data_IF_283638411373
#
_entry.id   IF_283638411373
#
_cell.length_a   1.000
_cell.length_b   1.000
_cell.length_c   1.000
_cell.angle_alpha   90.00
_cell.angle_beta   90.00
_cell.angle_gamma   90.00
#
_symmetry.space_group_name_H-M   'P 1'
#
loop_
_entity.id
_entity.type
_entity.pdbx_description
1 polymer ?
#
# COMPACT_ATOMS: atom_id res chain seq x y z
N UNK A 1 24.50 -0.22 7.31
CA UNK A 1 23.61 -0.32 6.13
C UNK A 1 22.65 -1.45 5.99
N UNK A 2 21.21 -0.70 6.35
CA UNK A 2 19.95 -1.07 6.13
C UNK A 2 20.00 -2.05 4.51
N UNK A 3 19.90 -3.74 4.32
CA UNK A 3 19.76 -4.07 3.13
C UNK A 3 18.56 -2.91 2.51
N UNK A 4 18.31 -2.36 2.18
CA UNK A 4 16.88 -2.02 1.60
C UNK A 4 16.47 -3.12 0.65
N UNK A 5 15.68 -4.01 1.41
CA UNK A 5 14.57 -5.05 0.62
C UNK A 5 13.77 -4.11 -0.31
N UNK A 6 13.76 -4.61 -1.18
CA UNK A 6 12.89 -3.29 -2.05
C UNK A 6 11.88 -4.41 -2.14
N UNK A 7 10.74 -3.16 -2.09
CA UNK A 7 9.16 -2.73 -1.94
C UNK A 7 8.89 -4.11 -2.29
N UNK A 8 9.07 -4.49 -3.57
CA UNK A 8 8.60 -5.72 -4.14
C UNK A 8 8.88 -7.15 -3.47
N UNK A 9 9.64 -7.14 -3.22
CA UNK A 9 10.27 -8.48 -2.55
C UNK A 9 9.45 -8.18 -1.07
N UNK A 10 9.24 -7.38 -0.30
CA UNK A 10 8.68 -7.19 0.97
C UNK A 10 7.27 -7.60 0.34
N UNK A 11 6.62 -7.11 -0.39
CA UNK A 11 4.96 -7.75 -0.62
C UNK A 11 5.09 -9.40 -1.01
N UNK A 12 5.99 -9.65 -1.81
CA UNK A 12 6.30 -11.14 -2.14
C UNK A 12 6.71 -11.63 -0.93
N UNK A 13 7.30 -11.42 0.27
CA UNK A 13 8.01 -11.81 1.51
C UNK A 13 6.20 -12.32 2.09
N UNK A 14 5.66 -11.38 2.05
CA UNK A 14 4.28 -11.20 3.07
C UNK A 14 3.24 -11.99 2.33
N UNK A 15 3.28 -11.68 1.42
CA UNK A 15 2.31 -13.08 0.50
C UNK A 15 2.62 -14.35 0.65
N UNK A 16 3.95 -14.82 0.39
CA UNK A 16 4.54 -16.25 0.69
C UNK A 16 3.74 -17.10 2.16
N UNK A 17 3.96 -16.02 3.01
CA UNK A 17 3.68 -16.57 4.31
C UNK A 17 2.31 -16.07 4.83
N UNK A 18 1.13 -16.17 4.14
CA UNK A 18 -0.47 -16.73 3.91
C UNK A 18 -0.47 -18.06 3.98
N UNK A 19 -1.24 -18.70 4.54
CA UNK A 19 -1.67 -19.59 4.31
C UNK A 19 -2.81 -19.99 3.28
N UNK A 20 -3.19 -21.15 2.43
CA UNK A 20 -3.78 -21.15 1.32
C UNK A 20 -5.41 -20.88 2.25
N UNK A 21 -6.05 -20.26 1.39
CA UNK A 21 -7.38 -19.99 1.59
C UNK A 21 -7.41 -18.86 2.50
N UNK A 22 -6.39 -17.97 3.44
CA UNK A 22 -6.11 -17.10 3.84
C UNK A 22 -6.21 -15.57 2.96
N UNK A 23 -5.94 -14.26 3.91
CA UNK A 23 -6.22 -12.79 3.02
C UNK A 23 -5.43 -12.34 3.85
N UNK A 24 -4.49 -11.53 3.00
CA UNK A 24 -3.48 -10.50 2.65
C UNK A 24 -4.27 -8.97 2.96
N UNK A 25 -4.38 -8.10 3.58
CA UNK A 25 -4.46 -6.93 3.69
C UNK A 25 -3.14 -5.88 4.00
N UNK A 26 -3.29 -5.02 3.31
CA UNK A 26 -1.84 -3.99 3.30
C UNK A 26 -2.70 -2.81 2.87
N UNK A 27 -2.06 -1.50 3.63
CA UNK A 27 -2.74 0.05 3.79
C UNK A 27 -1.50 0.88 3.90
N UNK A 28 -1.44 1.83 3.21
CA UNK A 28 -0.37 2.69 3.20
C UNK A 28 -0.79 3.78 2.49
N UNK A 29 -0.03 5.01 2.34
CA UNK A 29 -0.25 6.42 2.06
C UNK A 29 0.10 6.34 0.16
N UNK A 30 -1.28 7.03 -0.34
CA UNK A 30 -1.13 7.11 -2.48
C UNK A 30 -0.44 8.48 -2.42
N UNK A 31 0.55 8.43 -3.41
CA UNK A 31 1.29 9.08 -4.09
C UNK A 31 1.42 9.49 -4.32
N UNK A 32 0.04 10.69 -5.10
CA UNK A 32 -1.07 11.48 -5.58
C UNK A 32 -1.27 12.76 -4.68
N UNK A 33 -0.73 12.49 -3.44
CA UNK A 33 -1.10 13.56 -2.22
C UNK A 33 0.52 14.26 -2.00
N UNK A 34 1.31 15.67 -2.86
CA UNK A 34 2.21 15.94 -2.74
C UNK A 34 1.88 16.97 -0.86
N UNK A 35 2.73 16.96 -0.27
CA UNK A 35 2.59 17.57 0.97
C UNK A 35 3.55 18.88 1.16
N UNK A 36 2.92 19.85 1.44
CA UNK A 36 3.77 21.04 1.50
C UNK A 36 4.81 20.66 2.91
N UNK A 37 6.11 20.90 2.95
CA UNK A 37 6.86 20.64 3.80
C UNK A 37 8.40 19.73 3.48
N UNK A 38 9.49 20.39 4.50
CA UNK A 38 10.70 19.96 4.09
C UNK A 38 11.22 18.39 4.49
N UNK A 39 10.09 17.64 4.86
CA UNK A 39 10.34 16.38 5.61
C UNK A 39 10.70 15.02 4.03
N UNK A 40 11.57 15.57 2.90
CA UNK A 40 10.85 15.23 1.86
C UNK A 40 11.53 13.82 1.38
N UNK A 41 12.94 13.22 1.80
CA UNK A 41 13.72 12.17 1.86
C UNK A 41 13.46 11.08 2.83
N UNK A 42 12.76 10.68 4.02
CA UNK A 42 12.54 10.15 4.94
C UNK A 42 11.12 9.03 4.91
N UNK A 43 10.43 9.66 3.78
CA UNK A 43 9.34 9.26 3.80
C UNK A 43 8.54 8.76 2.76
N UNK A 44 9.17 9.12 1.47
CA UNK A 44 9.02 9.09 0.32
C UNK A 44 9.25 7.47 -0.14
N UNK A 45 10.15 6.33 0.47
CA UNK A 45 10.09 5.22 0.07
C UNK A 45 8.85 4.54 1.08
N UNK A 46 7.89 5.35 2.04
CA UNK A 46 6.98 5.14 2.76
C UNK A 46 5.48 5.00 1.62
N UNK A 47 5.05 4.91 0.23
CA UNK A 47 4.43 5.69 -0.60
C UNK A 47 4.03 4.62 -1.66
N UNK A 48 3.06 4.13 -1.89
CA UNK A 48 3.06 2.74 -3.12
C UNK A 48 1.54 3.18 -3.29
N UNK A 49 1.14 2.83 -5.08
CA UNK A 49 -0.07 2.85 -5.35
C UNK A 49 -1.04 1.17 -5.58
N UNK A 50 -1.96 1.14 -4.95
CA UNK A 50 -2.38 -0.45 -4.95
C UNK A 50 -2.22 -1.20 -5.78
N UNK A 51 -1.63 -0.74 -7.49
CA UNK A 51 -1.23 -1.68 -8.20
C UNK A 51 -0.09 -2.21 -8.45
N UNK A 52 1.24 -0.99 -7.46
CA UNK A 52 2.31 -1.85 -7.37
C UNK A 52 2.01 -3.07 -6.14
N UNK A 53 1.27 -3.03 -4.96
CA UNK A 53 0.85 -3.73 -3.51
C UNK A 53 0.36 -5.17 -4.87
N UNK A 54 -0.66 -4.95 -5.34
CA UNK A 54 -0.91 -6.29 -6.44
C UNK A 54 -0.41 -6.84 -7.42
N UNK A 55 1.16 -5.87 -8.09
CA UNK A 55 2.07 -6.79 -8.40
C UNK A 55 3.05 -7.55 -7.42
N UNK A 56 3.02 -7.48 -6.51
CA UNK A 56 3.84 -8.70 -5.91
C UNK A 56 3.38 -9.85 -5.48
N UNK A 57 2.06 -10.11 -5.25
CA UNK A 57 1.77 -11.61 -5.18
C UNK A 57 1.46 -12.58 -6.38
N UNK A 58 1.72 -13.66 -6.67
CA UNK A 58 1.34 -14.40 -8.11
C UNK A 58 0.41 -14.30 -8.31
N UNK A 59 -0.22 -13.78 -9.04
CA UNK A 59 -1.67 -13.34 -9.82
C UNK A 59 -2.66 -15.23 -10.07
N UNK A 60 -1.79 -16.10 -10.40
CA UNK A 60 -2.11 -17.79 -10.50
C UNK A 60 -2.43 -18.29 -9.10
N UNK A 61 -2.02 -17.85 -8.22
CA UNK A 61 -2.22 -18.43 -6.58
C UNK A 61 -3.56 -17.22 -5.85
N UNK A 62 -3.65 -16.20 -6.43
CA UNK A 62 -4.52 -14.95 -5.56
C UNK A 62 -5.32 -14.64 -6.63
N UNK A 63 -6.65 -14.03 -5.51
CA UNK A 63 -7.46 -13.79 -6.20
C UNK A 63 -7.44 -11.92 -5.47
N UNK A 64 -7.46 -11.10 -6.36
CA UNK A 64 -7.20 -9.34 -5.55
C UNK A 64 -9.00 -9.47 -5.16
N UNK A 65 -9.27 -9.11 -4.03
CA UNK A 65 -10.57 -8.64 -4.01
C UNK A 65 -10.92 -7.07 -3.90
N UNK A 66 -9.68 -6.48 -3.23
CA UNK A 66 -9.50 -4.69 -3.28
C UNK A 66 -8.16 -4.01 -4.02
N UNK A 67 -7.97 -3.39 -4.52
CA UNK A 67 -6.91 -2.93 -4.62
C UNK A 67 -7.54 -0.89 -5.30
N UNK A 68 -7.47 -0.51 -4.44
CA UNK A 68 -7.98 0.90 -4.54
C UNK A 68 -7.34 2.04 -3.92
N UNK A 69 -7.33 2.90 -4.06
CA UNK A 69 -6.79 4.17 -4.14
C UNK A 69 -8.26 5.04 -3.20
N UNK A 70 -8.11 4.71 -1.96
CA UNK A 70 -9.78 4.73 -1.28
C UNK A 70 -9.72 6.26 -0.45
N UNK A 71 -10.39 7.05 -0.45
CA UNK A 71 -10.51 8.55 0.24
C UNK A 71 -10.58 8.35 1.19
N UNK A 72 -10.53 9.54 1.78
CA UNK A 72 -10.73 10.28 3.68
C UNK A 72 -11.15 11.43 3.77
N UNK A 73 -11.37 11.34 4.59
CA UNK A 73 -11.41 13.31 5.25
C UNK A 73 -10.53 13.14 5.79
N UNK A 74 -9.73 14.51 5.74
CA UNK A 74 -8.83 14.90 6.78
C UNK A 74 -9.19 16.95 7.28
N UNK A 75 -8.76 17.01 8.77
CA UNK A 75 -8.77 18.36 8.80
C UNK A 75 -7.27 18.52 8.60
N UNK A 76 -7.09 19.83 7.70
CA UNK A 76 -5.72 20.33 7.37
C UNK A 76 -5.15 21.34 8.77
N UNK A 77 -4.36 21.94 8.82
CA UNK A 77 -3.56 22.65 9.78
C UNK A 77 -4.15 23.81 9.77
N UNK A 78 -4.77 24.36 9.30
CA UNK A 78 -5.75 25.59 8.95
C UNK A 78 -7.60 25.25 9.31
N UNK A 79 -7.45 24.44 9.59
CA UNK A 79 -8.84 23.93 9.75
C UNK A 79 -9.71 23.47 8.63
N UNK A 80 -9.06 23.44 7.78
CA UNK A 80 -10.18 22.84 6.13
C UNK A 80 -10.29 21.60 5.72
N UNK A 81 -10.93 20.35 5.55
CA UNK A 81 -11.88 19.83 5.05
C UNK A 81 -10.57 19.67 3.85
N UNK A 82 -10.00 18.73 3.84
CA UNK A 82 -9.46 17.96 2.17
C UNK A 82 -9.24 16.35 2.41
N UNK A 83 -9.58 16.05 0.86
CA UNK A 83 -9.62 14.66 0.47
C UNK A 83 -8.48 13.84 0.67
N UNK A 84 -8.11 12.62 1.47
CA UNK A 84 -6.89 12.12 1.42
C UNK A 84 -6.98 10.87 0.38
N UNK A 85 -6.16 10.35 0.32
CA UNK A 85 -6.14 8.93 -0.77
C UNK A 85 -5.09 8.11 0.05
N UNK A 86 -5.67 6.71 0.47
CA UNK A 86 -4.56 6.05 1.13
C UNK A 86 -5.05 4.45 -0.11
N UNK A 87 -3.30 3.78 -0.29
CA UNK A 87 -3.44 2.59 -0.95
C UNK A 87 -4.12 1.47 -0.07
N UNK A 88 -5.09 0.70 -0.40
CA UNK A 88 -5.72 -0.50 0.28
C UNK A 88 -5.69 -1.72 -0.91
N UNK A 89 -5.32 -2.58 -0.25
CA UNK A 89 -5.33 -4.03 -0.90
C UNK A 89 -6.11 -4.86 -0.23
N UNK A 90 -6.73 -5.91 -0.38
CA UNK A 90 -6.90 -6.83 -0.27
C UNK A 90 -6.93 -7.84 -0.83
N UNK A 91 -6.47 -9.03 -0.86
CA UNK A 91 -6.20 -10.45 -1.49
C UNK A 91 -6.72 -11.71 -0.59
N UNK A 92 -6.74 -12.66 -1.23
CA UNK A 92 -7.11 -13.96 -1.20
C UNK A 92 -6.08 -14.74 -1.25
N UNK A 93 -5.36 -15.77 -1.01
CA UNK A 93 -4.98 -16.94 -1.48
C UNK A 93 -6.19 -17.88 -2.02
N UNK A 94 -5.56 -18.48 -3.10
CA UNK A 94 -6.06 -19.30 -3.25
C UNK A 94 -5.86 -20.96 -2.46
N UNK A 95 -6.62 -21.26 -2.56
CA UNK A 95 -6.68 -22.98 -1.60
C UNK A 95 -6.11 -23.76 -2.52
#
# INVERSE_FOLDING_TARGET
MHPATSRDSLFRGLAAVVAPGGTLLIAGHHPAHPRTGVAHAAVAHMRFTPEKVAAGPPSNEWEIVVAEARPRTITDPHGREVIMRDTVLRARRRS
#
